data_IF_915960105592
#
_entry.id   IF_915960105592
#
_cell.length_a   1.000
_cell.length_b   1.000
_cell.length_c   1.000
_cell.angle_alpha   90.00
_cell.angle_beta   90.00
_cell.angle_gamma   90.00
#
_symmetry.space_group_name_H-M   'P 1'
#
loop_
_entity.id
_entity.type
_entity.pdbx_description
1 polymer ?
#
# COMPACT_ATOMS: atom_id res chain seq x y z
N UNK A 1 3.92 -5.63 -28.44
CA UNK A 1 4.75 -6.57 -27.71
C UNK A 1 6.07 -5.88 -26.49
N UNK A 2 7.01 -5.05 -27.25
CA UNK A 2 7.71 -4.34 -26.33
C UNK A 2 7.67 -3.58 -25.68
N UNK A 3 6.45 -2.57 -25.67
CA UNK A 3 5.96 -1.95 -24.32
C UNK A 3 4.94 -2.32 -22.92
N UNK A 4 4.39 -3.68 -23.29
CA UNK A 4 4.18 -4.49 -22.53
C UNK A 4 5.12 -5.30 -22.14
N UNK A 5 5.50 -5.90 -22.31
CA UNK A 5 7.55 -6.77 -21.92
C UNK A 5 7.88 -5.49 -20.65
N UNK A 6 8.37 -4.77 -21.06
CA UNK A 6 8.73 -3.04 -20.01
C UNK A 6 8.08 -3.04 -19.01
N UNK A 7 6.94 -2.77 -19.15
CA UNK A 7 5.75 -2.65 -18.16
C UNK A 7 6.06 -4.12 -17.22
N UNK A 8 5.66 -5.25 -17.52
CA UNK A 8 5.85 -6.27 -16.92
C UNK A 8 7.49 -6.35 -16.15
N UNK A 9 8.40 -6.21 -16.49
CA UNK A 9 9.96 -6.15 -15.95
C UNK A 9 9.99 -5.25 -15.75
N UNK A 10 9.24 -3.88 -15.06
CA UNK A 10 9.54 -2.88 -14.00
C UNK A 10 8.31 -3.52 -13.20
N UNK A 11 7.00 -4.00 -12.91
CA UNK A 11 6.48 -4.49 -12.18
C UNK A 11 6.81 -5.73 -11.51
N UNK A 12 8.01 -6.27 -11.95
CA UNK A 12 8.50 -7.35 -11.73
C UNK A 12 9.65 -7.08 -10.29
N UNK A 13 10.09 -5.55 -11.38
CA UNK A 13 11.64 -4.97 -10.01
C UNK A 13 11.00 -4.09 -9.10
N UNK A 14 9.38 -3.49 -9.02
CA UNK A 14 8.75 -3.32 -7.62
C UNK A 14 8.52 -3.98 -6.64
N UNK A 15 7.65 -4.96 -7.24
CA UNK A 15 7.83 -6.72 -6.57
C UNK A 15 8.89 -6.86 -5.85
N UNK A 16 9.74 -7.19 -6.36
CA UNK A 16 11.51 -7.12 -5.58
C UNK A 16 11.58 -6.22 -4.67
N UNK A 17 11.72 -5.18 -4.71
CA UNK A 17 11.86 -3.98 -3.71
C UNK A 17 10.67 -3.80 -2.29
N UNK A 18 9.29 -4.10 -2.88
CA UNK A 18 8.30 -4.20 -2.20
C UNK A 18 8.64 -5.50 -0.79
N UNK A 19 9.11 -6.90 -1.63
CA UNK A 19 9.08 -7.89 -0.72
C UNK A 19 10.57 -7.72 -0.04
N UNK A 20 11.70 -7.17 -0.47
CA UNK A 20 12.90 -7.12 0.19
C UNK A 20 12.59 -6.16 1.31
N UNK A 21 12.06 -4.46 1.21
CA UNK A 21 12.04 -3.68 2.39
C UNK A 21 10.48 -4.39 3.56
N UNK A 22 9.91 -5.18 3.43
CA UNK A 22 8.58 -5.64 3.96
C UNK A 22 9.00 -6.75 4.52
N UNK A 23 9.47 -7.72 4.26
CA UNK A 23 9.83 -9.10 4.66
C UNK A 23 8.82 -9.98 4.35
N UNK A 24 8.64 -11.20 4.88
CA UNK A 24 8.25 -12.23 4.72
C UNK A 24 7.73 -12.22 6.89
N UNK A 25 7.45 -11.76 7.73
CA UNK A 25 7.28 -11.86 8.64
C UNK A 25 5.33 -12.84 9.31
N UNK A 26 5.28 -13.26 10.35
CA UNK A 26 3.96 -14.05 10.58
C UNK A 26 3.59 -12.31 10.75
N UNK A 27 1.88 -12.76 10.66
CA UNK A 27 0.80 -12.15 11.36
C UNK A 27 0.96 -11.22 12.74
N UNK A 28 0.70 -9.89 12.59
CA UNK A 28 0.33 -9.74 14.26
C UNK A 28 -1.38 -9.87 14.33
N UNK A 29 -1.26 -10.41 16.08
CA UNK A 29 -2.42 -11.12 16.59
C UNK A 29 -3.76 -10.24 16.18
N UNK A 30 -4.75 -10.32 16.13
CA UNK A 30 -6.13 -10.26 15.55
C UNK A 30 -6.88 -8.89 16.24
N UNK A 31 -5.62 -8.95 17.58
CA UNK A 31 -6.26 -7.70 18.25
C UNK A 31 -5.49 -6.44 18.54
N UNK A 32 -4.21 -6.95 17.53
CA UNK A 32 -3.28 -5.61 16.90
C UNK A 32 -3.95 -5.09 15.80
N UNK A 33 -4.59 -5.74 14.90
CA UNK A 33 -4.75 -5.32 13.31
C UNK A 33 -6.06 -4.31 13.32
N UNK A 34 -6.70 -4.17 14.45
CA UNK A 34 -7.89 -3.09 14.90
C UNK A 34 -8.31 -2.82 16.08
N UNK A 35 -8.43 -1.54 16.37
CA UNK A 35 -8.42 -1.08 17.95
C UNK A 35 -10.10 -0.71 18.25
N UNK A 36 -11.07 -0.78 17.26
CA UNK A 36 -12.47 -0.73 17.34
C UNK A 36 -13.38 -2.17 16.97
N UNK A 37 -14.57 -2.13 17.63
CA UNK A 37 -15.02 -2.62 17.89
C UNK A 37 -16.98 -2.70 17.00
N UNK A 38 -16.57 -1.49 16.30
CA UNK A 38 -17.46 -0.92 15.25
C UNK A 38 -17.60 -2.33 14.13
N UNK A 39 -18.48 -2.26 13.19
CA UNK A 39 -18.69 -3.58 12.27
C UNK A 39 -17.39 -3.16 11.05
N UNK A 40 -17.54 -2.69 10.81
CA UNK A 40 -16.15 -2.28 9.33
C UNK A 40 -14.69 -2.91 9.86
N UNK A 41 -14.52 -2.18 11.14
CA UNK A 41 -13.13 -3.15 11.37
C UNK A 41 -13.59 -4.02 12.23
N UNK A 42 -14.48 -4.44 12.71
CA UNK A 42 -14.08 -6.32 12.64
C UNK A 42 -14.55 -7.36 11.61
N UNK A 43 -14.98 -6.72 10.30
CA UNK A 43 -14.92 -7.29 9.29
C UNK A 43 -13.73 -7.44 8.75
N UNK A 44 -12.86 -6.40 8.80
CA UNK A 44 -11.04 -6.63 8.55
C UNK A 44 -10.74 -7.47 9.47
N UNK A 45 -11.07 -7.27 10.61
CA UNK A 45 -10.01 -8.33 11.55
C UNK A 45 -10.60 -9.82 10.87
N UNK A 46 -11.62 -10.31 10.77
CA UNK A 46 -12.13 -11.63 10.10
C UNK A 46 -11.72 -12.05 8.87
N UNK A 47 -11.22 -10.78 8.13
CA UNK A 47 -10.87 -11.47 6.59
C UNK A 47 -9.27 -11.84 7.40
N UNK A 48 -8.76 -10.47 7.96
CA UNK A 48 -7.29 -10.44 7.42
C UNK A 48 -6.60 -11.63 8.90
N UNK A 49 -7.08 -11.48 9.65
CA UNK A 49 -6.62 -12.38 11.14
C UNK A 49 -5.78 -13.48 10.68
N UNK A 50 -4.48 -13.88 10.87
CA UNK A 50 -3.65 -15.17 10.35
C UNK A 50 -3.20 -14.81 8.82
N UNK A 51 -4.32 -14.34 8.37
CA UNK A 51 -3.71 -14.30 6.58
C UNK A 51 -1.99 -13.34 6.87
N UNK A 52 -1.53 -13.95 5.75
CA UNK A 52 0.31 -13.76 5.31
C UNK A 52 0.13 -12.32 4.17
N UNK A 53 0.57 -11.39 4.29
CA UNK A 53 -0.24 -10.29 3.28
C UNK A 53 0.41 -10.83 1.87
N UNK A 54 1.64 -11.56 1.85
CA UNK A 54 1.63 -12.03 0.13
C UNK A 54 0.76 -13.39 0.02
N UNK A 55 -0.24 -13.43 1.16
CA UNK A 55 -1.70 -14.16 0.47
C UNK A 55 -2.75 -13.33 0.27
N UNK A 56 -2.57 -11.93 0.33
CA UNK A 56 -3.81 -11.27 0.40
C UNK A 56 -3.56 -10.75 -1.42
N UNK A 57 -5.05 -10.98 -2.01
CA UNK A 57 -5.02 -11.06 -3.17
C UNK A 57 -6.16 -9.95 -3.89
N UNK A 58 -6.23 -9.84 -5.06
CA UNK A 58 -7.29 -9.03 -5.24
C UNK A 58 -8.58 -9.42 -5.26
N UNK A 59 -8.48 -10.81 -5.64
CA UNK A 59 -9.62 -11.69 -5.93
C UNK A 59 -10.06 -12.12 -5.06
N UNK A 60 -9.56 -12.39 -4.19
CA UNK A 60 -10.01 -12.82 -2.64
C UNK A 60 -10.59 -11.13 -1.72
N UNK A 61 -10.07 -10.33 -2.03
CA UNK A 61 -10.55 -9.15 -1.67
C UNK A 61 -11.84 -8.50 -1.99
N UNK A 62 -12.35 -9.33 -3.21
CA UNK A 62 -13.85 -9.45 -3.72
C UNK A 62 -14.34 -10.70 -3.68
N UNK A 63 -13.90 -11.88 -3.33
CA UNK A 63 -14.92 -13.01 -2.96
C UNK A 63 -15.08 -13.05 -1.65
N UNK A 64 -13.85 -12.83 -1.08
CA UNK A 64 -13.87 -13.58 0.43
C UNK A 64 -14.53 -12.47 1.23
N UNK A 65 -14.03 -10.78 0.99
CA UNK A 65 -14.40 -10.36 2.01
C UNK A 65 -15.32 -9.05 1.80
N UNK A 66 -16.34 -9.28 2.71
CA UNK A 66 -17.65 -8.57 2.30
C UNK A 66 -17.84 -7.39 2.65
N UNK A 67 -16.97 -6.34 3.28
CA UNK A 67 -16.63 -5.18 3.44
C UNK A 67 -16.42 -4.34 1.98
N UNK A 68 -16.30 -3.14 2.25
CA UNK A 68 -15.81 -2.12 1.03
C UNK A 68 -13.86 -2.27 1.28
N UNK A 69 -13.51 -3.41 0.48
CA UNK A 69 -12.23 -3.78 0.07
C UNK A 69 -11.33 -2.67 -0.23
N UNK A 70 -11.40 -1.03 -0.61
CA UNK A 70 -11.19 -0.46 -1.07
C UNK A 70 -10.54 0.75 0.42
N UNK A 71 -11.30 0.37 1.12
CA UNK A 71 -11.43 1.04 2.65
C UNK A 71 -10.64 0.41 4.07
N UNK A 72 -10.29 -1.04 3.08
CA UNK A 72 -9.51 -1.74 4.57
C UNK A 72 -8.42 -1.17 5.18
N UNK A 73 -7.48 -0.44 5.16
CA UNK A 73 -6.14 -0.20 5.83
C UNK A 73 -6.52 1.18 6.40
N UNK A 74 -7.77 1.94 6.44
CA UNK A 74 -8.42 2.97 7.05
C UNK A 74 -8.62 2.62 8.21
N UNK A 75 -9.00 1.12 8.42
CA UNK A 75 -9.96 0.76 9.40
C UNK A 75 -8.92 -0.14 10.46
N UNK A 76 -7.76 -0.28 10.10
CA UNK A 76 -6.21 -1.27 10.71
C UNK A 76 -5.91 0.48 11.84
N UNK A 77 -5.37 -0.59 12.53
CA UNK A 77 -4.60 0.34 13.26
C UNK A 77 -2.80 0.26 12.84
N UNK A 78 -2.26 1.19 13.27
CA UNK A 78 -0.75 1.17 13.13
C UNK A 78 -0.01 0.28 12.52
N UNK A 79 -0.39 -1.12 13.38
CA UNK A 79 0.41 -2.40 13.24
C UNK A 79 -0.22 -2.97 11.81
N UNK A 80 -1.18 -3.20 12.11
CA UNK A 80 -2.16 -3.51 11.08
C UNK A 80 -1.41 -2.89 10.00
N UNK A 81 -1.79 -1.63 9.45
CA UNK A 81 -1.68 -0.81 8.19
C UNK A 81 0.05 -1.30 8.22
N UNK A 82 1.24 -1.32 9.10
CA UNK A 82 2.46 -1.63 8.36
C UNK A 82 2.49 -3.01 8.21
N UNK A 83 1.77 -4.18 8.61
CA UNK A 83 1.90 -5.56 7.91
C UNK A 83 1.07 -5.57 6.57
N UNK A 84 0.16 -5.08 6.43
CA UNK A 84 -0.66 -5.10 5.21
C UNK A 84 -0.29 -4.66 4.10
N UNK A 85 0.34 -3.07 4.20
CA UNK A 85 0.47 -2.34 3.44
C UNK A 85 1.43 -3.29 1.96
N UNK A 86 2.02 -3.77 2.33
CA UNK A 86 2.87 -4.36 1.04
C UNK A 86 1.60 -5.39 -0.05
N UNK A 87 0.94 -5.70 0.52
CA UNK A 87 -0.68 -6.60 -0.47
C UNK A 87 -0.65 -5.74 -0.99
N UNK A 88 -0.96 -3.94 -0.47
CA UNK A 88 -2.25 -3.26 -1.53
C UNK A 88 -1.21 -2.39 -2.16
N UNK A 89 0.10 -2.17 -2.01
CA UNK A 89 1.08 -1.47 -2.62
C UNK A 89 1.53 -2.53 -4.32
N UNK A 90 1.08 -3.53 -4.32
CA UNK A 90 1.63 -5.03 -5.23
C UNK A 90 0.46 -4.76 -5.68
N UNK A 91 -0.57 -4.84 -5.05
CA UNK A 91 -2.18 -4.66 -6.32
C UNK A 91 -2.00 -3.50 -7.04
N UNK A 92 -2.03 -2.09 -6.31
CA UNK A 92 -2.05 -1.16 -7.62
C UNK A 92 -0.88 -0.77 -8.20
N UNK A 93 0.43 -2.01 -8.01
CA UNK A 93 1.58 -1.38 -8.97
C UNK A 93 1.19 -2.67 -10.47
N UNK A 94 0.35 -4.14 -10.13
CA UNK A 94 0.46 -5.07 -10.64
C UNK A 94 -0.60 -4.82 -11.34
N UNK A 95 -1.83 -4.78 -10.78
CA UNK A 95 -3.16 -4.68 -11.22
C UNK A 95 -4.00 -3.70 -11.39
N UNK A 96 -3.42 -2.52 -11.76
CA UNK A 96 -3.65 -0.93 -11.19
C UNK A 96 -5.34 -1.09 -11.91
N UNK A 97 -5.70 -1.55 -13.44
CA UNK A 97 -7.08 -1.51 -14.07
C UNK A 97 -8.02 -2.02 -13.64
N UNK A 98 -7.71 -3.39 -13.41
CA UNK A 98 -8.21 -4.46 -12.49
C UNK A 98 -8.87 -4.79 -11.44
N UNK A 99 -8.46 -4.11 -11.00
CA UNK A 99 -8.27 -3.71 -9.44
C UNK A 99 -9.54 -2.80 -8.98
N UNK A 100 -9.82 -2.18 -9.96
CA UNK A 100 -10.42 -0.93 -9.68
C UNK A 100 -10.60 0.33 -8.74
N UNK A 101 -11.52 0.41 -8.16
CA UNK A 101 -11.27 1.37 -6.64
C UNK A 101 -10.68 0.84 -5.82
N UNK A 102 -10.23 -0.32 -5.49
CA UNK A 102 -9.26 -0.97 -4.98
C UNK A 102 -7.24 -0.68 -5.20
N UNK A 103 -7.49 -0.54 -6.22
CA UNK A 103 -6.05 -0.24 -6.64
C UNK A 103 -6.13 1.59 -7.12
N UNK A 104 -6.99 2.03 -7.85
CA UNK A 104 -6.95 3.34 -8.46
C UNK A 104 -7.60 4.79 -7.18
N UNK A 105 -7.76 4.46 -6.15
CA UNK A 105 -8.09 4.91 -4.83
C UNK A 105 -6.63 5.00 -3.99
N UNK A 106 -6.01 3.69 -4.12
CA UNK A 106 -5.25 3.40 -3.12
C UNK A 106 -4.11 4.29 -2.76
N UNK A 107 -3.82 5.33 -4.14
CA UNK A 107 -2.73 6.26 -3.69
C UNK A 107 -3.63 7.55 -2.97
N UNK A 108 -4.78 7.85 -3.32
CA UNK A 108 -5.78 8.60 -2.17
C UNK A 108 -5.84 8.28 -0.80
N UNK A 109 -6.09 7.23 -0.54
CA UNK A 109 -5.95 6.46 0.60
C UNK A 109 -4.69 6.47 1.56
N UNK A 110 -3.48 6.09 0.83
CA UNK A 110 -2.30 6.17 1.26
C UNK A 110 -1.73 7.71 1.64
N UNK A 111 -2.43 8.84 0.91
CA UNK A 111 -2.15 10.10 1.02
C UNK A 111 -2.76 10.54 2.31
N UNK A 112 -4.01 9.78 2.76
CA UNK A 112 -4.90 10.52 3.76
C UNK A 112 -3.65 9.57 5.31
N UNK A 113 -3.52 8.63 4.82
CA UNK A 113 -2.85 7.69 5.60
C UNK A 113 -1.43 8.35 6.41
N UNK A 114 -0.96 8.67 5.60
CA UNK A 114 0.59 9.63 5.40
C UNK A 114 0.03 11.01 6.29
N UNK A 115 -0.82 11.96 5.74
CA UNK A 115 -1.64 13.01 6.72
C UNK A 115 -1.74 12.51 8.38
N UNK A 116 -2.43 11.47 8.67
CA UNK A 116 -2.59 11.19 9.59
C UNK A 116 -1.97 10.27 10.49
N UNK A 117 -0.57 10.89 10.37
CA UNK A 117 0.86 10.07 10.92
C UNK A 117 0.83 10.15 12.37
N UNK A 118 0.17 10.55 13.30
CA UNK A 118 -0.56 10.51 14.48
C UNK A 118 -1.16 9.37 14.62
N UNK A 119 -2.18 8.83 13.86
CA UNK A 119 -2.22 7.63 13.86
C UNK A 119 -1.80 6.27 13.75
N UNK A 120 -1.25 6.52 12.41
CA UNK A 120 -0.77 5.45 11.55
C UNK A 120 1.14 5.11 11.35
N UNK A 121 1.57 6.25 11.73
CA UNK A 121 2.97 6.38 12.39
C UNK A 121 3.84 6.05 11.17
N UNK A 122 3.85 6.73 9.78
CA UNK A 122 4.20 5.94 8.76
C UNK A 122 5.47 6.46 8.67
N UNK A 123 5.90 7.80 9.03
CA UNK A 123 6.93 8.64 9.70
C UNK A 123 8.14 7.64 10.60
N UNK A 124 7.68 6.27 11.35
CA UNK A 124 8.44 6.37 11.97
C UNK A 124 9.28 4.65 11.52
N UNK A 125 8.64 4.42 9.88
CA UNK A 125 9.06 3.39 9.35
C UNK A 125 10.34 3.47 8.92
N UNK A 126 11.19 2.30 8.88
CA UNK A 126 12.55 2.21 8.45
C UNK A 126 12.69 2.58 7.15
N UNK A 127 13.57 2.85 6.49
CA UNK A 127 14.10 3.64 5.60
C UNK A 127 13.57 2.95 4.05
N UNK A 128 14.03 1.50 4.32
CA UNK A 128 13.78 0.51 3.05
C UNK A 128 11.85 0.59 2.66
N UNK A 129 11.21 0.57 4.01
CA UNK A 129 9.92 0.63 3.43
C UNK A 129 9.05 2.06 2.72
N UNK A 130 9.69 3.04 3.40
CA UNK A 130 9.54 4.25 3.30
C UNK A 130 9.99 4.36 1.43
N UNK A 131 11.20 4.25 1.36
CA UNK A 131 11.80 4.37 -0.40
C UNK A 131 10.62 3.22 -1.04
N UNK A 132 10.82 1.96 -0.54
CA UNK A 132 9.50 1.06 -1.37
C UNK A 132 8.26 1.96 -1.53
N UNK A 133 7.51 2.91 -0.48
CA UNK A 133 6.31 3.24 -0.95
C UNK A 133 6.14 4.17 -1.76
N UNK A 134 7.62 4.99 -1.86
CA UNK A 134 7.73 5.98 -2.73
C UNK A 134 8.14 5.45 -4.05
N UNK A 135 8.82 4.49 -4.12
CA UNK A 135 9.29 3.86 -5.92
C UNK A 135 7.88 3.49 -6.39
N UNK A 136 6.68 2.61 -5.53
CA UNK A 136 5.62 2.80 -5.78
C UNK A 136 4.83 3.55 -5.84
N UNK A 137 4.48 4.74 -5.53
CA UNK A 137 4.16 6.28 -6.18
C UNK A 137 4.69 6.53 -7.41
N UNK A 138 5.75 6.81 -7.82
CA UNK A 138 6.17 7.19 -8.61
C UNK A 138 6.36 6.11 -9.76
N UNK A 139 6.00 5.11 -9.45
CA UNK A 139 5.26 3.83 -10.42
C UNK A 139 3.83 4.32 -11.25
N UNK A 140 3.36 4.20 -9.88
CA UNK A 140 1.83 4.55 -10.13
C UNK A 140 1.75 6.23 -11.41
N UNK A 141 2.48 6.98 -10.84
CA UNK A 141 2.50 8.33 -11.53
C UNK A 141 3.06 7.97 -12.73
N UNK A 142 4.43 7.58 -13.04
CA UNK A 142 4.58 7.60 -14.41
C UNK A 142 4.23 6.18 -15.43
N UNK A 143 3.67 5.51 -14.88
CA UNK A 143 3.04 4.03 -15.27
C UNK A 143 1.75 4.31 -15.92
N UNK A 144 0.65 5.08 -14.82
CA UNK A 144 -0.66 4.93 -15.23
C UNK A 144 -1.07 6.31 -14.62
N UNK A 145 -0.15 7.56 -14.73
CA UNK A 145 -0.88 9.03 -14.67
C UNK A 145 -1.32 9.63 -13.27
N UNK A 146 -1.16 8.17 -12.39
CA UNK A 146 -1.88 8.29 -11.17
C UNK A 146 -1.87 10.11 -10.38
N UNK A 147 -2.12 10.88 -10.57
CA UNK A 147 -2.32 12.41 -9.91
C UNK A 147 -2.35 12.10 -8.78
N UNK A 148 -3.32 10.93 -8.06
CA UNK A 148 -3.13 11.21 -6.58
C UNK A 148 -1.88 10.57 -5.73
N UNK A 149 -0.97 9.79 -7.13
CA UNK A 149 -0.21 8.84 -6.11
C UNK A 149 1.29 10.26 -6.15
N UNK A 150 1.30 11.22 -7.71
CA UNK A 150 1.68 13.00 -7.34
C UNK A 150 1.69 13.39 -5.90
N UNK A 151 0.23 13.68 -5.30
CA UNK A 151 -0.03 14.29 -4.41
C UNK A 151 0.49 13.74 -3.18
N UNK A 152 0.45 12.31 -3.11
CA UNK A 152 0.69 11.52 -2.16
C UNK A 152 2.75 11.69 -2.19
N UNK A 153 3.04 11.68 -3.16
CA UNK A 153 4.10 11.71 -2.93
C UNK A 153 5.18 13.58 -2.46
N UNK A 154 4.14 14.32 -2.70
CA UNK A 154 4.11 15.59 -2.01
C UNK A 154 3.87 15.86 -0.67
N UNK A 155 2.73 15.09 -0.15
CA UNK A 155 2.56 14.84 1.05
C UNK A 155 3.36 14.43 2.03
N UNK A 156 4.47 12.99 1.21
CA UNK A 156 5.68 12.56 1.66
C UNK A 156 6.58 13.75 1.85
N UNK A 157 7.08 14.52 1.43
CA UNK A 157 8.21 15.67 0.69
C UNK A 157 7.73 16.11 2.32
N UNK A 158 6.62 16.65 2.25
CA UNK A 158 6.21 17.83 4.34
C UNK A 158 6.45 16.57 5.30
N UNK A 159 6.26 15.67 5.37
CA UNK A 159 5.91 14.71 6.66
C UNK A 159 7.11 14.06 7.20
N UNK A 160 8.12 13.31 5.70
CA UNK A 160 9.40 12.96 6.18
C UNK A 160 10.43 13.41 5.70
N UNK A 161 10.28 14.65 5.05
CA UNK A 161 11.44 15.28 4.37
C UNK A 161 11.64 15.20 2.65
N UNK A 162 11.89 15.98 2.53
CA UNK A 162 12.39 16.07 0.84
C UNK A 162 13.41 14.96 -0.19
N UNK A 163 14.36 14.97 0.66
CA UNK A 163 15.08 13.41 0.43
C UNK A 163 14.52 12.62 -0.10
N UNK A 164 13.27 11.83 0.13
CA UNK A 164 12.60 10.92 -0.11
C UNK A 164 11.99 11.09 -1.26
N UNK A 165 11.96 12.11 -1.95
CA UNK A 165 11.44 12.60 -3.34
C UNK A 165 12.35 13.00 -4.70
N UNK A 166 13.41 13.48 -3.89
CA UNK A 166 14.19 13.75 -4.80
C UNK A 166 15.59 12.67 -5.46
N UNK A 167 15.15 11.76 -5.25
CA UNK A 167 16.01 10.35 -5.51
C UNK A 167 14.97 9.82 -7.11
N UNK A 168 13.91 10.11 -7.62
CA UNK A 168 13.47 9.59 -8.41
C UNK A 168 13.00 10.10 -9.95
N UNK A 169 13.39 11.90 -9.50
CA UNK A 169 13.51 13.06 -10.25
C UNK A 169 14.51 13.77 -11.46
N UNK A 170 14.96 12.70 -11.78
CA UNK A 170 16.50 13.32 -12.64
C UNK A 170 16.74 12.34 -13.76
N UNK A 171 15.70 11.68 -14.62
CA UNK A 171 16.13 11.85 -16.22
C UNK A 171 15.64 12.39 -17.15
#
# INVERSE_FOLDING_TARGET
MRVQDTLNARQGSIRKMVEAAFKKENPPDASEIISSLHLEPLQVKDYFAGKRWWDITLQGLFDDYIGDSSACLTFMTSAGVEYYLPAYLLMAAEHYYDGGIVTEDFAYGLKRSIMRDDLYRMSLYGTEKKKAIVEVLVFLWKEYGDEEALEAMRAIAVRWGDEYINSGGQE
#
